data_IF_984047240309
#
_entry.id   IF_984047240309
#
_cell.length_a   1.000
_cell.length_b   1.000
_cell.length_c   1.000
_cell.angle_alpha   90.00
_cell.angle_beta   90.00
_cell.angle_gamma   90.00
#
_symmetry.space_group_name_H-M   'P 1'
#
loop_
_entity.id
_entity.type
_entity.pdbx_description
1 polymer ?
#
# COMPACT_ATOMS: atom_id res chain seq x y z
N UNK A 1 -14.33 -23.16 0.00
CA UNK A 1 -12.31 -23.07 0.48
C UNK A 1 -12.42 -22.15 1.75
N UNK A 2 -12.13 -22.83 2.78
CA UNK A 2 -11.79 -21.93 3.67
C UNK A 2 -10.60 -20.96 3.51
N UNK A 3 -10.36 -19.65 4.46
CA UNK A 3 -9.45 -18.71 4.06
C UNK A 3 -9.09 -19.06 5.49
N UNK A 4 -7.63 -19.04 5.72
CA UNK A 4 -6.63 -18.86 6.82
C UNK A 4 -7.42 -17.55 7.54
N UNK A 5 -8.27 -17.32 8.51
CA UNK A 5 -8.41 -16.30 9.60
C UNK A 5 -6.49 -15.94 10.60
N UNK A 6 -6.59 -15.09 10.29
CA UNK A 6 -5.41 -14.29 10.62
C UNK A 6 -5.24 -12.92 11.75
N UNK A 7 -5.59 -13.60 13.20
CA UNK A 7 -5.89 -12.34 14.02
C UNK A 7 -4.62 -11.29 13.65
N UNK A 8 -5.45 -10.23 13.68
CA UNK A 8 -4.39 -8.80 13.79
C UNK A 8 -4.12 -8.49 15.09
N UNK A 9 -3.37 -9.08 16.04
CA UNK A 9 -3.01 -8.68 17.13
C UNK A 9 -2.32 -7.08 16.99
N UNK A 10 -2.88 -6.06 16.58
CA UNK A 10 -2.62 -4.99 17.01
C UNK A 10 -2.56 -4.31 18.19
N UNK A 11 -1.89 -3.87 19.05
CA UNK A 11 -2.24 -3.50 20.53
C UNK A 11 -3.10 -2.07 20.21
N UNK A 12 -4.43 -2.42 20.74
CA UNK A 12 -5.53 -2.15 20.85
C UNK A 12 -6.15 -1.51 22.00
N UNK A 13 -5.47 -0.26 22.31
CA UNK A 13 -5.92 0.20 23.72
C UNK A 13 -7.65 0.21 23.68
N UNK A 14 -7.61 0.89 22.49
CA UNK A 14 -9.01 1.64 22.05
C UNK A 14 -10.60 1.49 21.75
N UNK A 15 -10.29 0.32 20.89
CA UNK A 15 -11.32 -0.68 20.51
C UNK A 15 -11.95 -1.59 20.79
N UNK A 16 -11.50 -2.02 22.19
CA UNK A 16 -12.66 -3.18 22.95
C UNK A 16 -12.50 -4.61 22.53
N UNK A 17 -12.31 -4.41 20.93
CA UNK A 17 -12.23 -5.87 20.41
C UNK A 17 -11.08 -5.96 19.04
N UNK A 18 -10.06 -7.27 18.84
CA UNK A 18 -9.41 -6.84 17.82
C UNK A 18 -9.48 -6.93 16.95
N UNK A 19 -9.40 -6.08 15.51
CA UNK A 19 -10.02 -5.92 14.31
C UNK A 19 -9.39 -7.09 13.52
N UNK A 20 -10.29 -7.74 13.14
CA UNK A 20 -9.93 -9.13 12.41
C UNK A 20 -9.84 -9.10 10.50
N UNK A 21 -8.90 -8.78 10.05
CA UNK A 21 -8.99 -9.48 8.67
C UNK A 21 -8.71 -10.87 8.61
N UNK A 22 -9.04 -10.55 7.33
CA UNK A 22 -9.35 -12.15 6.39
C UNK A 22 -7.89 -11.79 5.03
N UNK A 23 -7.79 -12.63 5.50
CA UNK A 23 -6.61 -13.02 4.50
C UNK A 23 -6.92 -14.16 3.85
N UNK A 24 -7.30 -13.91 2.40
CA UNK A 24 -7.39 -14.58 1.57
C UNK A 24 -6.23 -15.67 1.37
N UNK A 25 -6.75 -17.38 1.17
CA UNK A 25 -5.66 -18.26 1.28
C UNK A 25 -5.12 -17.98 -0.18
N UNK A 26 -3.69 -17.71 -0.47
CA UNK A 26 -2.92 -17.23 -1.92
C UNK A 26 -3.34 -18.65 -2.74
N UNK A 27 -3.88 -18.15 -3.96
CA UNK A 27 -4.00 -19.08 -4.73
C UNK A 27 -2.50 -19.66 -4.98
N UNK A 28 -2.64 -21.22 -5.80
CA UNK A 28 -1.39 -21.59 -5.89
C UNK A 28 -0.44 -21.39 -7.37
N UNK A 29 -0.26 -20.32 -6.98
CA UNK A 29 0.56 -19.51 -8.17
C UNK A 29 2.17 -20.02 -8.37
N UNK A 30 2.23 -20.55 -7.74
CA UNK A 30 3.38 -21.30 -7.31
C UNK A 30 3.42 -22.93 -7.49
N UNK A 31 2.67 -23.54 -7.75
CA UNK A 31 2.22 -25.17 -7.55
C UNK A 31 3.70 -25.61 -7.58
N UNK A 32 3.89 -25.30 -9.64
CA UNK A 32 4.51 -26.25 -10.09
C UNK A 32 6.46 -25.67 -9.24
N UNK A 33 6.52 -24.61 -9.23
CA UNK A 33 8.15 -24.47 -8.31
C UNK A 33 8.18 -24.91 -6.88
N UNK A 34 6.88 -24.95 -6.51
CA UNK A 34 6.55 -25.94 -4.89
C UNK A 34 6.72 -27.05 -4.82
N UNK A 35 6.89 -28.21 -6.43
CA UNK A 35 7.11 -29.13 -6.48
C UNK A 35 8.52 -29.80 -6.16
N UNK A 36 9.51 -28.72 -6.32
CA UNK A 36 10.77 -29.38 -6.05
C UNK A 36 11.22 -28.14 -5.70
N UNK A 37 12.10 -28.13 -4.33
CA UNK A 37 13.04 -26.89 -3.77
C UNK A 37 13.68 -26.45 -3.99
N UNK A 38 14.50 -27.49 -4.96
CA UNK A 38 15.91 -26.38 -5.88
C UNK A 38 14.90 -25.27 -6.88
N UNK A 39 13.78 -25.99 -7.77
CA UNK A 39 13.32 -25.16 -8.50
C UNK A 39 12.76 -23.88 -8.09
N UNK A 40 12.17 -24.21 -6.79
CA UNK A 40 11.73 -22.55 -5.91
C UNK A 40 12.48 -22.21 -5.41
N UNK A 41 13.71 -22.52 -5.30
CA UNK A 41 15.05 -21.34 -4.93
C UNK A 41 15.63 -20.96 -6.07
N UNK A 42 15.73 -21.32 -7.08
CA UNK A 42 16.06 -20.62 -8.23
C UNK A 42 14.89 -19.81 -9.15
N UNK A 43 13.92 -20.14 -9.10
CA UNK A 43 12.76 -19.03 -9.53
C UNK A 43 12.70 -18.00 -8.78
N UNK A 44 12.39 -18.22 -7.15
CA UNK A 44 12.13 -17.40 -6.35
C UNK A 44 12.78 -15.82 -6.88
N UNK A 45 14.12 -15.76 -6.53
CA UNK A 45 14.79 -14.36 -7.12
C UNK A 45 14.48 -13.89 -8.01
N UNK A 46 14.09 -14.52 -9.39
CA UNK A 46 13.82 -14.10 -10.54
C UNK A 46 11.81 -13.70 -10.49
N UNK A 47 11.54 -14.13 -9.47
CA UNK A 47 9.61 -14.13 -9.01
C UNK A 47 9.61 -12.46 -8.40
N UNK A 48 10.47 -12.52 -7.56
CA UNK A 48 10.37 -11.51 -6.43
C UNK A 48 11.04 -9.72 -6.86
N UNK A 49 11.93 -10.66 -7.81
CA UNK A 49 13.07 -9.40 -8.63
C UNK A 49 12.78 -8.84 -9.65
N UNK A 50 12.05 -9.55 -10.26
CA UNK A 50 11.35 -9.23 -11.97
C UNK A 50 10.34 -8.65 -11.86
N UNK A 51 8.99 -9.04 -11.08
CA UNK A 51 7.65 -8.87 -11.25
C UNK A 51 7.43 -6.95 -9.98
N UNK A 52 6.48 -6.82 -10.90
CA UNK A 52 6.05 -5.19 -10.01
C UNK A 52 4.79 -6.14 -8.85
N UNK A 53 4.82 -5.96 -8.04
CA UNK A 53 3.74 -6.11 -6.96
C UNK A 53 2.68 -5.16 -7.05
N UNK A 54 1.43 -5.50 -7.45
CA UNK A 54 0.49 -4.56 -7.19
C UNK A 54 -0.38 -5.15 -6.37
N UNK A 55 -0.83 -4.21 -5.26
CA UNK A 55 -1.21 -4.03 -4.06
C UNK A 55 -2.51 -3.06 -3.54
N UNK A 56 -2.90 -3.29 -3.98
CA UNK A 56 -4.42 -2.88 -4.52
C UNK A 56 -4.86 -1.95 -3.22
N UNK A 57 -4.55 -2.44 -2.21
CA UNK A 57 -4.76 -1.26 -0.63
C UNK A 57 -4.08 -1.91 0.32
N UNK A 58 -4.50 -1.28 1.60
CA UNK A 58 -3.41 -1.38 2.74
C UNK A 58 -3.54 -2.81 3.38
N UNK A 59 -4.96 -3.55 3.04
CA UNK A 59 -5.32 -4.61 3.81
C UNK A 59 -4.30 -5.88 3.08
N UNK A 60 -4.21 -5.80 1.73
CA UNK A 60 -3.23 -6.75 1.38
C UNK A 60 -2.12 -6.55 1.13
N UNK A 61 -1.55 -5.41 1.25
CA UNK A 61 -0.39 -4.92 1.83
C UNK A 61 -0.04 -5.84 3.43
N UNK A 62 -0.84 -5.77 4.39
CA UNK A 62 -0.38 -6.26 5.80
C UNK A 62 -0.37 -8.05 5.47
N UNK A 63 -1.79 -8.53 4.63
CA UNK A 63 -1.62 -9.75 4.31
C UNK A 63 -0.25 -10.22 3.34
N UNK A 64 0.19 -9.61 2.76
CA UNK A 64 1.04 -9.97 1.74
C UNK A 64 2.37 -10.23 2.62
N UNK A 65 2.56 -8.65 3.40
CA UNK A 65 3.62 -9.65 4.52
C UNK A 65 3.59 -10.39 5.51
N UNK A 66 2.74 -10.60 5.44
CA UNK A 66 2.63 -11.88 6.87
C UNK A 66 2.82 -13.26 6.32
N UNK A 67 2.02 -13.29 4.94
CA UNK A 67 2.24 -14.54 3.67
C UNK A 67 3.69 -14.54 3.31
N UNK A 68 4.51 -13.55 3.09
CA UNK A 68 5.76 -13.64 2.55
C UNK A 68 6.73 -14.03 3.16
N UNK A 69 7.72 -15.11 2.97
CA UNK A 69 9.17 -15.27 4.04
C UNK A 69 10.03 -14.18 3.88
N UNK A 70 10.56 -13.67 5.20
CA UNK A 70 11.41 -12.15 5.26
C UNK A 70 12.35 -12.11 4.17
N UNK A 71 12.78 -12.82 3.64
CA UNK A 71 13.99 -13.23 2.38
C UNK A 71 13.52 -13.31 1.61
N UNK A 72 12.36 -13.17 1.00
CA UNK A 72 11.41 -12.97 -0.25
C UNK A 72 11.37 -12.02 -0.28
N UNK A 73 10.53 -11.31 0.57
CA UNK A 73 10.37 -9.67 0.84
C UNK A 73 11.19 -8.66 0.86
N UNK A 74 12.33 -9.17 0.64
CA UNK A 74 13.56 -8.31 0.92
C UNK A 74 13.87 -8.22 -0.25
N UNK A 75 13.60 -9.38 -1.15
CA UNK A 75 14.32 -9.38 -2.67
C UNK A 75 13.27 -8.33 -3.91
N UNK A 76 12.22 -8.04 -3.20
CA UNK A 76 11.02 -7.67 -3.94
C UNK A 76 11.95 -5.97 -4.78
N UNK A 77 11.67 -5.87 -5.93
CA UNK A 77 12.47 -4.44 -6.11
C UNK A 77 10.99 -3.60 -7.00
N UNK A 78 10.28 -3.83 -7.39
CA UNK A 78 9.12 -2.78 -7.54
C UNK A 78 7.81 -3.06 -7.14
N UNK A 79 7.15 -1.85 -6.21
CA UNK A 79 6.05 -2.47 -5.53
C UNK A 79 4.73 -1.14 -6.56
N UNK A 80 3.66 -1.68 -6.20
CA UNK A 80 2.73 -0.44 -6.93
C UNK A 80 1.59 -0.56 -6.00
N UNK A 81 1.23 0.41 -5.23
CA UNK A 81 0.83 0.35 -4.08
C UNK A 81 -0.71 1.24 -4.52
N UNK A 82 -2.06 0.71 -4.12
CA UNK A 82 -2.98 1.87 -4.68
C UNK A 82 -3.76 2.29 -2.91
N UNK A 83 -4.00 3.56 -2.76
CA UNK A 83 -4.25 3.92 -1.49
C UNK A 83 -5.77 4.84 -1.75
N UNK A 84 -6.69 4.22 -1.22
CA UNK A 84 -8.48 5.48 -0.83
C UNK A 84 -7.99 5.69 0.48
N UNK A 85 -7.77 6.78 0.22
CA UNK A 85 -7.80 8.09 1.55
C UNK A 85 -8.81 8.13 2.34
N UNK A 86 -9.35 7.31 3.46
CA UNK A 86 -10.76 7.70 4.16
C UNK A 86 -11.26 9.52 4.69
N UNK A 87 -10.75 9.96 3.47
CA UNK A 87 -11.12 11.91 4.35
C UNK A 87 -12.46 12.10 4.37
N UNK A 88 -13.69 11.27 3.92
CA UNK A 88 -14.35 11.35 4.46
C UNK A 88 -14.97 10.96 6.02
N UNK A 89 -14.43 10.76 6.58
CA UNK A 89 -14.49 9.97 8.10
C UNK A 89 -14.45 10.88 9.19
N UNK A 90 -13.33 12.10 9.12
CA UNK A 90 -12.70 12.77 9.92
C UNK A 90 -13.96 14.25 10.27
N UNK A 91 -14.86 14.25 8.90
CA UNK A 91 -15.54 15.39 8.94
C UNK A 91 -16.89 15.21 9.97
N UNK A 92 -16.93 13.88 10.36
CA UNK A 92 -18.80 13.65 10.99
C UNK A 92 -18.35 12.87 12.42
N UNK A 93 -16.77 13.58 12.91
CA UNK A 93 -17.16 13.41 14.07
C UNK A 93 -16.80 11.72 14.92
N UNK A 94 -16.30 11.30 14.15
CA UNK A 94 -16.19 10.02 14.16
C UNK A 94 -14.84 10.25 14.29
N UNK A 95 -13.64 9.36 15.04
CA UNK A 95 -12.16 9.41 16.12
C UNK A 95 -11.33 10.07 14.53
N UNK A 96 -10.72 10.79 14.53
CA UNK A 96 -9.96 11.94 13.48
C UNK A 96 -8.74 10.70 12.65
N UNK A 97 -9.38 9.37 13.07
CA UNK A 97 -7.81 8.23 12.60
C UNK A 97 -8.95 6.99 11.75
N UNK A 98 -9.57 7.48 10.78
CA UNK A 98 -10.10 6.33 9.51
C UNK A 98 -10.67 5.11 10.13
N UNK A 99 -10.89 4.31 9.59
CA UNK A 99 -10.70 3.02 9.94
C UNK A 99 -9.12 2.42 9.81
N UNK A 100 -9.21 1.81 10.45
CA UNK A 100 -7.79 0.46 10.25
C UNK A 100 -7.99 -0.29 9.48
N UNK A 101 -7.42 -0.41 8.45
CA UNK A 101 -5.81 -0.19 7.98
C UNK A 101 -5.54 1.16 7.56
N UNK A 102 -6.80 1.65 7.13
CA UNK A 102 -6.62 2.67 5.87
C UNK A 102 -6.70 4.19 6.76
N UNK A 103 -6.45 4.72 7.89
CA UNK A 103 -5.89 5.75 8.86
C UNK A 103 -4.76 6.42 8.10
N UNK A 104 -3.80 7.54 8.75
CA UNK A 104 -2.94 7.80 8.19
C UNK A 104 -2.02 7.15 9.19
N UNK A 105 -2.49 6.75 10.46
CA UNK A 105 -1.20 5.75 11.40
C UNK A 105 -1.09 4.92 10.64
N UNK A 106 -1.70 3.90 10.09
CA UNK A 106 -1.47 2.30 9.05
C UNK A 106 -0.87 2.97 7.88
N UNK A 107 -1.22 4.01 7.13
CA UNK A 107 -0.33 5.14 6.15
C UNK A 107 1.26 5.10 6.38
N UNK A 108 1.66 5.79 7.68
CA UNK A 108 2.81 6.08 7.91
C UNK A 108 3.65 4.80 8.42
N UNK A 109 3.25 3.71 9.38
CA UNK A 109 3.59 2.43 9.13
C UNK A 109 3.78 1.57 8.46
N UNK A 110 2.97 1.42 7.12
CA UNK A 110 3.24 0.92 5.96
C UNK A 110 4.19 1.21 5.08
N UNK A 111 4.57 2.81 5.58
CA UNK A 111 5.71 3.02 4.89
C UNK A 111 7.41 3.20 4.92
N UNK A 112 6.95 3.20 6.74
CA UNK A 112 8.03 2.64 7.43
C UNK A 112 8.73 1.36 7.20
N UNK A 113 7.80 0.40 7.37
CA UNK A 113 8.38 -1.06 6.99
C UNK A 113 8.75 -1.23 5.13
N UNK A 114 7.72 -0.40 4.09
CA UNK A 114 8.39 0.01 2.96
C UNK A 114 10.01 0.17 2.86
N UNK A 115 9.94 1.19 3.48
CA UNK A 115 10.91 1.70 3.64
C UNK A 115 12.20 0.89 3.66
N UNK A 116 11.95 0.04 4.81
CA UNK A 116 13.06 -0.97 5.14
C UNK A 116 13.44 -2.62 4.14
N UNK A 117 12.86 -2.35 2.62
CA UNK A 117 13.09 -3.22 1.86
C UNK A 117 14.20 -2.86 1.00
N UNK A 118 15.47 -3.74 1.46
CA UNK A 118 16.47 -3.58 0.51
C UNK A 118 16.46 -3.68 -0.44
N UNK A 119 15.82 -4.52 -1.18
CA UNK A 119 15.81 -4.92 -2.78
C UNK A 119 15.12 -3.64 -3.30
N UNK A 120 14.14 -2.55 -2.54
CA UNK A 120 13.26 -1.51 -3.62
C UNK A 120 14.22 -0.75 -4.35
N UNK A 121 13.72 -1.26 -5.64
CA UNK A 121 14.06 0.14 -6.69
C UNK A 121 12.83 0.75 -7.45
N UNK A 122 12.00 0.37 -7.89
CA UNK A 122 10.56 0.90 -7.95
C UNK A 122 9.40 1.00 -7.24
N UNK A 123 8.90 1.96 -6.60
CA UNK A 123 7.91 2.61 -6.61
C UNK A 123 6.52 3.30 -7.17
N UNK A 124 5.31 3.10 -7.04
CA UNK A 124 4.56 3.81 -7.90
C UNK A 124 3.43 3.70 -6.69
N UNK A 125 2.64 4.47 -6.64
CA UNK A 125 1.63 4.80 -5.47
C UNK A 125 0.36 5.69 -6.22
N UNK A 126 -0.32 5.02 -6.69
CA UNK A 126 -1.87 5.71 -6.70
C UNK A 126 -2.87 6.00 -5.60
N UNK A 127 -3.03 7.32 -5.48
CA UNK A 127 -3.32 7.76 -4.14
C UNK A 127 -4.87 8.08 -5.04
N UNK A 128 -5.98 7.92 -3.91
CA UNK A 128 -7.40 8.48 -4.45
C UNK A 128 -8.17 9.26 -3.46
N UNK A 129 -9.01 10.11 -3.33
CA UNK A 129 -9.65 10.44 -2.12
C UNK A 129 -11.19 10.80 -3.08
N UNK A 130 -12.21 10.12 -1.79
CA UNK A 130 -13.75 10.33 -1.71
C UNK A 130 -13.83 12.00 -1.84
N UNK A 131 -13.42 12.32 -1.48
CA UNK A 131 -13.33 14.17 -1.12
C UNK A 131 -12.28 15.01 -1.61
N UNK A 132 -12.61 16.10 -2.00
CA UNK A 132 -11.66 16.69 -2.63
C UNK A 132 -10.73 17.30 -1.96
N UNK A 133 -8.80 16.30 -1.60
CA UNK A 133 -8.02 17.46 -0.81
C UNK A 133 -7.88 18.73 -0.47
N UNK A 134 -8.13 19.62 -1.64
CA UNK A 134 -8.14 20.66 -1.95
C UNK A 134 -9.07 21.12 -1.14
N UNK A 135 -9.69 20.83 0.11
CA UNK A 135 -10.41 21.45 1.04
C UNK A 135 -9.98 21.14 2.56
N UNK A 136 -9.29 20.53 2.46
CA UNK A 136 -8.34 20.13 4.04
C UNK A 136 -6.98 21.47 3.90
N UNK A 137 -6.61 21.88 2.71
CA UNK A 137 -5.92 22.94 2.67
C UNK A 137 -4.38 21.81 2.33
N UNK A 138 -3.01 22.71 1.96
CA UNK A 138 -1.98 22.17 1.70
C UNK A 138 -1.47 21.29 2.81
N UNK A 139 -1.41 21.59 4.19
CA UNK A 139 -0.72 20.62 5.17
C UNK A 139 -1.10 19.68 5.55
N UNK A 140 -2.53 18.75 4.96
CA UNK A 140 -2.84 17.80 4.55
C UNK A 140 -1.77 16.76 3.04
N UNK A 141 -2.03 17.68 2.04
CA UNK A 141 -1.40 16.85 1.26
C UNK A 141 0.14 16.39 1.90
N UNK A 142 0.80 17.58 2.76
CA UNK A 142 2.24 16.84 3.15
C UNK A 142 2.34 15.91 4.19
N UNK A 143 0.92 15.88 4.94
CA UNK A 143 0.72 14.72 6.02
C UNK A 143 0.53 13.55 5.08
N UNK A 144 -0.29 13.89 4.02
CA UNK A 144 -0.22 11.88 2.93
C UNK A 144 1.15 11.83 2.33
N UNK A 145 2.01 12.77 1.81
CA UNK A 145 3.20 12.53 1.44
C UNK A 145 4.54 12.42 1.82
N UNK A 146 4.55 12.87 3.27
CA UNK A 146 5.64 12.84 4.25
C UNK A 146 5.87 11.80 4.41
N UNK A 147 5.32 10.22 4.57
CA UNK A 147 5.60 8.73 4.83
C UNK A 147 6.42 8.58 3.32
N UNK A 148 6.16 8.88 2.12
CA UNK A 148 7.25 8.59 1.12
C UNK A 148 8.23 9.35 0.76
N UNK A 149 8.09 10.31 1.34
CA UNK A 149 9.51 11.11 1.35
C UNK A 149 10.80 10.36 1.95
N UNK A 150 10.11 9.79 3.36
CA UNK A 150 10.71 9.06 3.69
C UNK A 150 11.66 8.03 3.18
N UNK A 151 11.23 7.09 1.90
CA UNK A 151 11.36 6.07 1.40
C UNK A 151 12.96 6.91 0.09
N UNK A 152 13.86 5.98 1.04
CA UNK A 152 15.13 6.34 0.12
C UNK A 152 15.75 5.16 0.01
N UNK A 153 17.11 5.05 -1.38
CA UNK A 153 17.43 4.32 -1.79
C UNK A 153 16.78 3.56 -3.06
N UNK A 154 15.16 3.90 -3.78
CA UNK A 154 14.72 3.91 -4.88
C UNK A 154 15.55 4.83 -6.23
N UNK A 155 15.39 3.99 -6.70
CA UNK A 155 15.54 4.78 -8.35
C UNK A 155 14.62 5.26 -8.94
N UNK A 156 13.40 5.22 -8.67
CA UNK A 156 12.16 5.90 -9.10
C UNK A 156 11.42 5.73 -8.07
N UNK A 157 10.27 6.66 -8.00
CA UNK A 157 9.28 6.60 -7.42
C UNK A 157 8.27 7.88 -8.10
N UNK A 158 6.91 7.04 -8.13
CA UNK A 158 5.89 7.83 -9.39
C UNK A 158 4.89 7.97 -7.61
N UNK A 159 4.25 9.03 -7.73
CA UNK A 159 2.84 9.22 -6.92
C UNK A 159 1.95 9.87 -7.86
N UNK A 160 1.09 8.89 -8.11
CA UNK A 160 -0.68 9.24 -9.07
C UNK A 160 -1.41 9.83 -7.87
N UNK A 161 -2.19 11.09 -8.17
CA UNK A 161 -2.96 11.67 -7.33
C UNK A 161 -4.23 11.89 -8.13
N UNK A 162 -5.30 12.00 -7.59
CA UNK A 162 -6.92 12.43 -8.21
C UNK A 162 -7.19 13.54 -7.81
N UNK A 163 -6.29 14.69 -6.89
CA UNK A 163 -6.41 15.82 -6.96
C UNK A 163 -5.50 17.13 -7.41
N UNK A 164 -5.55 18.32 -7.26
CA UNK A 164 -4.53 19.06 -8.05
C UNK A 164 -3.52 19.06 -6.68
N UNK A 165 -2.48 18.94 -7.19
CA UNK A 165 -1.23 18.24 -6.02
C UNK A 165 -0.50 19.83 -6.03
N UNK A 166 -0.21 19.88 -5.01
CA UNK A 166 0.82 21.55 -5.14
C UNK A 166 2.27 21.37 -5.68
N UNK A 167 2.32 21.83 -7.37
CA UNK A 167 3.60 20.99 -7.88
C UNK A 167 4.79 22.16 -7.66
N UNK A 168 4.30 23.24 -6.33
CA UNK A 168 5.67 24.47 -6.19
C UNK A 168 6.67 23.78 -5.41
N UNK A 169 5.82 22.59 -4.49
CA UNK A 169 6.70 21.89 -3.78
C UNK A 169 7.95 21.09 -4.25
N UNK A 170 9.16 21.08 -4.03
CA UNK A 170 10.23 20.06 -4.48
C UNK A 170 10.03 18.42 -3.73
N UNK A 171 9.92 17.92 -4.12
CA UNK A 171 9.49 16.59 -3.35
C UNK A 171 10.26 15.65 -4.15
N UNK A 172 11.07 14.24 -3.70
CA UNK A 172 12.09 13.44 -4.36
C UNK A 172 11.65 12.58 -4.89
N UNK A 173 10.51 12.74 -5.57
CA UNK A 173 9.20 11.73 -6.38
C UNK A 173 8.90 12.32 -7.29
N UNK A 174 8.50 11.65 -8.23
CA UNK A 174 7.33 12.69 -9.58
C UNK A 174 6.08 12.43 -9.15
N UNK A 175 5.20 13.46 -8.74
CA UNK A 175 3.87 13.55 -8.93
C UNK A 175 2.78 14.12 -9.91
N UNK A 176 2.06 12.74 -10.85
CA UNK A 176 1.10 13.08 -11.43
C UNK A 176 0.01 13.03 -11.20
N UNK A 177 -1.21 13.52 -12.16
CA UNK A 177 -2.27 13.39 -11.90
C UNK A 177 -3.20 12.44 -12.51
N UNK A 178 -4.01 10.89 -11.63
CA UNK A 178 -4.83 10.66 -11.95
C UNK A 178 -6.47 11.51 -12.67
N UNK A 179 -7.33 10.17 -13.77
CA UNK A 179 -8.30 10.70 -13.43
C UNK A 179 -9.18 10.25 -12.60
N UNK A 180 -10.12 11.40 -12.01
CA UNK A 180 -10.79 11.29 -11.08
C UNK A 180 -12.09 9.91 -10.99
N UNK A 181 -12.25 9.21 -10.08
CA UNK A 181 -12.98 8.34 -9.87
C UNK A 181 -14.67 8.15 -10.84
N UNK A 182 -15.23 9.51 -10.35
CA UNK A 182 -16.26 9.68 -11.48
C UNK A 182 -16.22 9.49 -12.73
N UNK A 183 -15.01 9.65 -13.16
CA UNK A 183 -14.67 9.63 -14.90
C UNK A 183 -14.67 8.43 -14.95
N UNK A 184 -14.35 7.56 -13.99
CA UNK A 184 -13.74 5.85 -14.35
C UNK A 184 -14.97 5.07 -14.74
N UNK A 185 -16.16 5.39 -13.84
CA UNK A 185 -17.63 4.79 -14.48
C UNK A 185 -17.80 4.28 -16.40
N UNK A 186 -17.11 5.25 -16.68
CA UNK A 186 -17.34 4.78 -18.40
C UNK A 186 -16.70 3.50 -18.80
N UNK A 187 -15.30 2.89 -17.71
CA UNK A 187 -14.64 2.09 -18.15
C UNK A 187 -15.20 0.79 -17.64
N UNK A 188 -16.06 0.46 -17.09
CA UNK A 188 -16.59 -0.96 -16.61
C UNK A 188 -17.74 -1.55 -17.87
N UNK A 189 -17.16 -1.79 -18.92
CA UNK A 189 -18.11 -2.71 -20.11
C UNK A 189 -16.99 -3.56 -20.42
#
# INVERSE_FOLDING_TARGET
MGGEKLPLEVDFEQLGAPFMLTCRAAQPLLAFPKTCKLAYLEAAQFIYASNTFQIPDLTSYVCFQRLLPANSFQAIQSIHMKWESPICCELFGYERYGFIPYDISSWNQTWQEISGIKGLKYVRVDMTSIDPISKYGADYEDLLFSPLEAVQGVKYMDVGVDWVADRGKKRPFTVRSLPHPKDLRLWRD
#
